data_IF_057789417328
#
_entry.id   IF_057789417328
#
_cell.length_a   1.000
_cell.length_b   1.000
_cell.length_c   1.000
_cell.angle_alpha   90.00
_cell.angle_beta   90.00
_cell.angle_gamma   90.00
#
_symmetry.space_group_name_H-M   'P 1'
#
loop_
_entity.id
_entity.type
_entity.pdbx_description
1 polymer ?
#
# COMPACT_ATOMS: atom_id res chain seq x y z
N UNK A 1 16.65 9.33 -27.59
CA UNK A 1 15.55 8.04 -27.57
C UNK A 1 14.04 7.96 -26.81
N UNK A 2 14.10 8.30 -25.42
CA UNK A 2 13.41 7.90 -24.73
C UNK A 2 12.20 8.91 -24.62
N UNK A 3 12.72 10.63 -24.38
CA UNK A 3 11.58 11.71 -24.27
C UNK A 3 10.86 11.68 -25.02
N UNK A 4 11.09 11.63 -27.00
CA UNK A 4 10.15 11.18 -27.79
C UNK A 4 9.41 9.98 -27.95
N UNK A 5 9.73 8.63 -27.45
CA UNK A 5 8.93 7.91 -27.17
C UNK A 5 8.24 8.03 -25.91
N UNK A 6 8.21 8.65 -25.30
CA UNK A 6 7.30 8.76 -23.76
C UNK A 6 6.60 10.14 -23.76
N UNK A 7 6.84 10.88 -25.36
CA UNK A 7 6.04 12.62 -25.69
C UNK A 7 4.75 11.85 -26.60
N UNK A 8 4.84 10.19 -27.15
CA UNK A 8 3.46 9.82 -27.66
C UNK A 8 3.02 8.81 -26.78
N UNK A 9 2.64 8.56 -25.77
CA UNK A 9 2.32 8.34 -24.88
C UNK A 9 0.86 8.64 -24.34
N UNK A 10 0.36 9.81 -24.47
CA UNK A 10 -0.74 10.67 -24.40
C UNK A 10 -1.25 11.08 -25.70
N UNK A 11 -0.99 11.04 -26.77
CA UNK A 11 -1.74 11.08 -27.83
C UNK A 11 -2.04 9.54 -28.33
N UNK A 12 -1.30 8.40 -27.85
CA UNK A 12 -1.32 6.75 -28.26
C UNK A 12 -2.26 6.63 -26.87
N UNK A 13 -2.58 7.11 -26.11
CA UNK A 13 -3.52 6.64 -24.73
C UNK A 13 -4.94 6.87 -25.44
N UNK A 14 -5.31 7.83 -26.50
CA UNK A 14 -6.75 7.85 -26.66
C UNK A 14 -7.37 6.60 -27.63
N UNK A 15 -6.16 5.97 -28.30
CA UNK A 15 -6.18 5.70 -29.15
C UNK A 15 -5.77 3.85 -28.48
N UNK A 16 -5.68 3.62 -27.79
CA UNK A 16 -5.16 2.37 -27.02
C UNK A 16 -4.53 3.16 -25.68
N UNK A 17 -5.23 2.78 -24.39
CA UNK A 17 -4.46 3.52 -23.06
C UNK A 17 -3.82 2.62 -22.44
N UNK A 18 -3.59 1.42 -22.63
CA UNK A 18 -2.56 0.38 -21.90
C UNK A 18 -0.80 0.89 -22.34
N UNK A 19 -0.92 1.28 -24.45
CA UNK A 19 0.23 1.13 -24.76
C UNK A 19 0.80 2.16 -24.54
N UNK A 20 -0.23 3.37 -24.47
CA UNK A 20 0.03 4.69 -24.06
C UNK A 20 0.66 4.96 -22.29
N UNK A 21 -0.06 4.00 -21.87
CA UNK A 21 0.86 3.81 -20.40
C UNK A 21 2.20 3.38 -20.38
N UNK A 22 2.25 2.34 -21.03
CA UNK A 22 3.49 1.92 -21.23
C UNK A 22 4.56 2.93 -22.08
N UNK A 23 4.48 3.82 -23.07
CA UNK A 23 5.26 4.40 -23.20
C UNK A 23 5.61 5.36 -22.36
N UNK A 24 4.62 5.48 -21.34
CA UNK A 24 5.20 7.32 -20.53
C UNK A 24 5.54 6.72 -19.49
N UNK A 25 5.71 5.15 -18.98
CA UNK A 25 6.96 5.13 -18.42
C UNK A 25 8.41 5.00 -18.85
N UNK A 26 9.08 4.86 -19.45
CA UNK A 26 9.93 5.01 -20.63
C UNK A 26 10.59 6.68 -19.77
N UNK A 27 9.99 7.74 -20.10
CA UNK A 27 10.41 8.74 -19.04
C UNK A 27 9.87 9.60 -17.68
N UNK A 28 8.96 8.81 -16.86
CA UNK A 28 8.21 8.60 -15.60
C UNK A 28 8.18 9.83 -14.88
N UNK A 29 9.64 10.46 -15.21
CA UNK A 29 10.29 11.81 -14.73
C UNK A 29 9.31 13.07 -15.11
N UNK A 30 8.67 13.14 -16.61
CA UNK A 30 7.79 14.09 -17.02
C UNK A 30 7.12 14.35 -16.41
N UNK A 31 6.53 15.45 -16.30
CA UNK A 31 5.16 15.89 -15.75
C UNK A 31 3.93 15.18 -16.92
N UNK A 32 4.16 15.41 -18.23
CA UNK A 32 3.25 14.41 -19.26
C UNK A 32 3.21 13.10 -18.91
N UNK A 33 4.34 12.58 -18.54
CA UNK A 33 3.76 11.00 -18.09
C UNK A 33 3.64 11.00 -17.08
N UNK A 34 3.45 11.23 -15.70
CA UNK A 34 2.68 11.84 -14.67
C UNK A 34 1.09 11.82 -14.97
N UNK A 35 0.69 12.81 -15.81
CA UNK A 35 -0.49 12.93 -16.23
C UNK A 35 -1.24 11.51 -16.73
N UNK A 36 -0.21 11.17 -17.96
CA UNK A 36 -0.91 9.78 -18.49
C UNK A 36 -0.57 8.77 -17.41
N UNK A 37 -0.17 8.49 -16.56
CA UNK A 37 0.38 7.56 -15.30
C UNK A 37 -1.53 7.76 -14.48
N UNK A 38 -1.66 9.22 -13.85
CA UNK A 38 -2.57 9.35 -12.96
C UNK A 38 -3.64 8.90 -14.37
N UNK A 39 -4.20 9.21 -15.65
CA UNK A 39 -5.65 8.95 -16.32
C UNK A 39 -5.63 7.41 -16.71
N UNK A 40 -4.33 6.56 -16.83
CA UNK A 40 -4.38 5.40 -16.94
C UNK A 40 -5.18 4.57 -15.53
N UNK A 41 -4.47 5.58 -14.11
CA UNK A 41 -5.43 5.02 -13.17
C UNK A 41 -6.74 5.09 -13.28
N UNK A 42 -7.37 6.21 -13.47
CA UNK A 42 -8.43 6.17 -13.28
C UNK A 42 -9.28 5.84 -14.59
N UNK A 43 -8.46 4.93 -15.69
CA UNK A 43 -9.23 4.35 -16.51
C UNK A 43 -9.59 2.84 -15.91
N UNK A 44 -8.31 2.26 -15.24
CA UNK A 44 -8.09 1.32 -14.63
C UNK A 44 -9.28 0.86 -13.00
N UNK A 45 -9.63 2.38 -12.92
CA UNK A 45 -11.06 2.63 -11.66
C UNK A 45 -12.59 1.99 -12.52
N UNK A 46 -11.98 2.86 -13.67
CA UNK A 46 -13.83 3.17 -14.36
C UNK A 46 -13.75 1.43 -15.51
N UNK A 47 -12.75 0.63 -15.59
CA UNK A 47 -12.97 -0.32 -15.60
C UNK A 47 -12.89 -1.63 -15.65
N UNK A 48 -13.46 -1.69 -14.14
CA UNK A 48 -13.71 -3.09 -13.04
C UNK A 48 -15.05 -2.94 -13.56
N UNK A 49 -14.90 -4.11 -13.71
CA UNK A 49 -16.06 -5.03 -13.88
C UNK A 49 -17.07 -5.83 -13.27
N UNK A 50 -16.73 -5.89 -11.91
CA UNK A 50 -17.76 -6.24 -10.41
C UNK A 50 -18.29 -7.44 -10.84
N UNK A 51 -17.70 -8.41 -11.71
CA UNK A 51 -18.04 -9.88 -11.53
C UNK A 51 -17.65 -10.88 -10.69
N UNK A 52 -16.77 -10.41 -9.97
CA UNK A 52 -15.98 -11.24 -8.53
C UNK A 52 -16.80 -11.33 -7.87
N UNK A 53 -17.75 -11.96 -6.83
CA UNK A 53 -18.01 -11.49 -5.63
C UNK A 53 -17.27 -11.64 -4.38
N UNK A 54 -16.28 -12.23 -4.82
CA UNK A 54 -15.16 -12.09 -3.09
C UNK A 54 -14.33 -10.48 -3.48
N UNK A 55 -14.25 -9.88 -4.32
CA UNK A 55 -13.82 -8.75 -4.76
C UNK A 55 -13.96 -7.35 -3.75
N UNK A 56 -13.18 -6.72 -3.08
CA UNK A 56 -13.52 -5.51 -2.54
C UNK A 56 -14.29 -4.50 -3.50
N UNK A 57 -14.22 -4.62 -4.78
CA UNK A 57 -14.86 -3.67 -5.78
C UNK A 57 -16.17 -3.52 -5.93
N UNK A 58 -16.92 -5.06 -5.86
CA UNK A 58 -17.84 -4.88 -6.09
C UNK A 58 -18.82 -4.97 -4.82
N UNK A 59 -17.92 -4.99 -3.31
CA UNK A 59 -18.90 -4.44 -2.34
C UNK A 59 -18.77 -2.81 -1.66
N UNK A 60 -18.21 -2.01 -2.49
CA UNK A 60 -17.84 -1.05 -2.86
C UNK A 60 -18.86 -0.13 -3.54
N UNK A 61 -19.06 -1.06 -4.70
CA UNK A 61 -20.08 -1.26 -5.62
C UNK A 61 -21.63 -0.81 -5.61
N UNK A 62 -21.77 -1.68 -4.78
CA UNK A 62 -23.55 -2.16 -3.93
C UNK A 62 -23.36 -1.01 -3.10
N UNK A 63 -22.86 -0.78 -2.30
CA UNK A 63 -22.53 0.16 -0.99
C UNK A 63 -22.79 1.47 -1.46
N UNK A 64 -21.96 1.72 -2.84
CA UNK A 64 -22.27 3.11 -3.53
C UNK A 64 -23.67 3.25 -3.96
N UNK A 65 -24.15 2.27 -4.69
CA UNK A 65 -25.69 2.04 -5.46
C UNK A 65 -27.04 2.62 -4.79
N UNK A 66 -26.74 1.84 -2.72
CA UNK A 66 -27.58 2.20 -2.03
C UNK A 66 -27.02 3.45 -0.94
N UNK A 67 -26.46 4.42 -1.60
CA UNK A 67 -26.11 5.43 -1.01
C UNK A 67 -26.74 6.49 -1.50
N UNK A 68 -27.49 6.96 -0.46
CA UNK A 68 -28.35 7.98 -0.31
C UNK A 68 -27.63 9.15 -0.22
N UNK A 69 -27.79 10.55 -1.31
CA UNK A 69 -27.15 11.52 -1.22
C UNK A 69 -27.68 12.49 -0.46
N UNK A 70 -29.21 12.33 -0.38
CA UNK A 70 -30.30 13.67 0.54
C UNK A 70 -29.86 13.12 2.00
N UNK A 71 -28.82 12.97 2.29
CA UNK A 71 -28.28 12.77 4.38
C UNK A 71 -28.16 14.06 4.17
N UNK A 72 -28.83 14.59 5.35
CA UNK A 72 -28.51 15.87 5.99
C UNK A 72 -27.44 15.50 6.98
N UNK A 73 -26.41 17.00 6.46
CA UNK A 73 -25.04 17.15 7.97
C UNK A 73 -25.41 16.23 9.46
N UNK A 74 -25.86 16.38 9.68
CA UNK A 74 -26.34 15.50 10.74
C UNK A 74 -26.85 14.44 10.74
N UNK A 75 -27.57 13.62 9.78
CA UNK A 75 -27.56 12.25 9.50
C UNK A 75 -26.20 11.60 8.85
N UNK A 76 -25.39 12.61 8.07
CA UNK A 76 -24.06 11.93 8.02
C UNK A 76 -22.82 12.04 9.45
N UNK A 77 -23.31 13.17 10.18
CA UNK A 77 -22.15 13.61 11.62
C UNK A 77 -22.85 11.57 12.53
N UNK A 78 -24.09 11.67 12.76
CA UNK A 78 -24.73 10.63 13.08
C UNK A 78 -24.58 9.25 12.69
N UNK A 79 -24.48 9.51 11.36
CA UNK A 79 -23.92 7.64 10.83
C UNK A 79 -22.15 7.39 11.15
N UNK A 80 -21.78 8.48 11.09
CA UNK A 80 -20.16 8.62 11.13
C UNK A 80 -19.85 8.17 13.13
N UNK A 81 -20.75 8.72 13.90
CA UNK A 81 -20.53 8.30 15.34
C UNK A 81 -20.92 7.18 15.80
N UNK A 82 -22.27 6.60 15.16
CA UNK A 82 -22.66 5.43 15.25
C UNK A 82 -22.06 4.61 14.61
N UNK A 83 -21.25 4.50 13.63
CA UNK A 83 -20.29 3.80 12.74
C UNK A 83 -20.34 3.01 11.74
N UNK A 84 -21.55 3.25 11.30
CA UNK A 84 -22.21 2.98 9.75
C UNK A 84 -21.06 3.57 8.63
N UNK A 85 -20.69 5.00 9.15
CA UNK A 85 -19.77 5.04 8.07
C UNK A 85 -18.66 5.21 8.97
N UNK A 86 -17.64 4.06 8.34
CA UNK A 86 -16.26 3.88 9.02
C UNK A 86 -14.94 4.32 8.53
N UNK A 87 -14.84 4.96 7.55
CA UNK A 87 -13.88 5.90 6.52
C UNK A 87 -14.67 6.78 5.82
N UNK A 88 -13.98 8.32 6.27
CA UNK A 88 -14.67 9.74 5.53
C UNK A 88 -14.44 9.81 4.32
N UNK A 89 -13.17 9.28 3.72
CA UNK A 89 -12.77 9.40 2.49
C UNK A 89 -13.80 8.80 1.09
N UNK A 90 -14.15 7.07 1.84
CA UNK A 90 -15.26 6.45 1.15
C UNK A 90 -16.59 7.62 1.19
N UNK A 91 -16.94 7.66 1.84
CA UNK A 91 -18.11 9.21 2.35
C UNK A 91 -17.88 10.35 1.23
N UNK A 92 -17.06 11.07 1.32
CA UNK A 92 -16.98 11.85 0.73
C UNK A 92 -16.99 11.82 -0.91
N UNK A 93 -15.99 10.68 -1.46
CA UNK A 93 -15.68 9.95 -2.64
C UNK A 93 -17.63 9.57 -2.92
N UNK A 94 -18.26 9.00 -2.40
CA UNK A 94 -19.83 8.66 -2.65
C UNK A 94 -20.17 10.07 -2.92
N UNK A 95 -20.93 10.89 -1.94
CA UNK A 95 -21.18 12.23 -2.09
C UNK A 95 -20.79 12.73 -3.08
N UNK A 96 -19.77 12.98 -3.52
CA UNK A 96 -19.14 13.81 -4.45
C UNK A 96 -19.76 13.37 -6.01
N UNK A 97 -19.15 12.25 -6.27
CA UNK A 97 -19.95 11.47 -7.24
C UNK A 97 -21.74 11.50 -7.54
N UNK A 98 -22.26 10.98 -5.94
CA UNK A 98 -23.66 10.92 -6.28
C UNK A 98 -24.36 12.05 -6.40
N UNK A 99 -23.99 13.55 -6.77
CA UNK A 99 -24.13 14.40 -6.96
C UNK A 99 -24.41 14.41 -8.83
N UNK A 100 -23.83 13.40 -9.58
CA UNK A 100 -23.83 13.91 -11.34
C UNK A 100 -23.73 12.13 -11.91
N UNK A 101 -23.56 11.36 -10.92
CA UNK A 101 -23.96 9.93 -11.39
C UNK A 101 -23.89 8.86 -10.33
N UNK A 102 -24.91 8.10 -10.69
CA UNK A 102 -25.13 6.58 -9.77
C UNK A 102 -24.45 5.48 -10.55
N UNK A 103 -23.82 5.83 -11.13
CA UNK A 103 -22.87 4.64 -11.81
C UNK A 103 -21.50 4.60 -11.27
N UNK A 104 -21.28 3.00 -10.21
CA UNK A 104 -20.47 2.65 -9.98
C UNK A 104 -19.12 2.80 -10.30
N UNK A 105 -18.77 2.79 -11.54
CA UNK A 105 -17.57 2.62 -12.64
C UNK A 105 -17.21 4.48 -12.39
N UNK A 106 -18.12 5.01 -12.35
CA UNK A 106 -17.56 6.50 -12.58
C UNK A 106 -16.77 6.63 -11.25
N UNK A 107 -17.78 6.36 -9.71
CA UNK A 107 -17.19 6.56 -8.63
C UNK A 107 -15.58 5.81 -8.55
N UNK A 108 -15.38 5.05 -9.10
CA UNK A 108 -13.95 3.68 -9.18
C UNK A 108 -12.89 4.76 -9.71
N UNK A 109 -13.39 5.70 -11.10
CA UNK A 109 -12.68 6.16 -12.19
C UNK A 109 -12.29 7.67 -10.88
N UNK A 110 -12.94 8.36 -9.86
CA UNK A 110 -12.63 9.28 -9.43
C UNK A 110 -11.52 8.26 -8.35
N UNK A 111 -11.55 7.34 -7.58
CA UNK A 111 -11.22 6.68 -6.77
C UNK A 111 -9.19 6.77 -7.32
N UNK A 112 -9.61 6.09 -8.52
CA UNK A 112 -8.71 5.75 -9.61
C UNK A 112 -7.81 7.09 -9.80
N UNK A 113 -8.27 7.99 -9.90
CA UNK A 113 -7.51 9.65 -9.71
C UNK A 113 -6.73 10.26 -8.71
N UNK A 114 -7.31 9.92 -7.37
CA UNK A 114 -6.81 10.15 -6.17
C UNK A 114 -5.46 8.85 -6.14
N UNK A 115 -6.40 7.62 -5.98
CA UNK A 115 -5.26 6.79 -6.06
C UNK A 115 -3.71 6.84 -6.68
N UNK A 116 -4.42 6.84 -8.11
CA UNK A 116 -3.31 7.22 -9.46
C UNK A 116 -1.93 8.37 -8.88
N UNK A 117 -2.45 9.04 -8.41
CA UNK A 117 -1.71 10.86 -7.49
C UNK A 117 -0.81 10.33 -6.73
N UNK A 118 -1.42 9.90 -5.69
CA UNK A 118 -0.20 9.06 -4.68
C UNK A 118 0.38 7.87 -4.48
N UNK A 119 0.06 7.22 -5.80
CA UNK A 119 0.74 5.68 -6.63
C UNK A 119 2.07 6.15 -7.40
N UNK A 120 1.84 7.37 -8.51
CA UNK A 120 2.81 8.35 -8.96
C UNK A 120 3.72 8.99 -8.19
N UNK A 121 3.19 9.83 -7.00
CA UNK A 121 4.20 10.38 -6.22
C UNK A 121 4.80 9.06 -5.52
N UNK A 122 4.22 8.28 -5.26
CA UNK A 122 5.78 6.97 -4.41
C UNK A 122 6.51 6.46 -4.90
N UNK A 123 5.92 6.01 -6.87
CA UNK A 123 6.95 6.01 -7.67
C UNK A 123 7.66 6.66 -7.85
N UNK A 124 7.82 7.80 -7.98
CA UNK A 124 8.75 9.05 -7.76
C UNK A 124 9.95 9.52 -7.23
N UNK A 125 9.22 8.95 -6.09
CA UNK A 125 10.22 8.36 -5.06
C UNK A 125 11.52 7.42 -5.03
N UNK A 126 10.89 6.40 -5.42
CA UNK A 126 11.89 5.29 -5.62
C UNK A 126 12.77 5.36 -7.16
N UNK A 127 12.22 6.46 -8.08
CA UNK A 127 12.78 6.94 -9.14
C UNK A 127 13.51 7.47 -9.20
N UNK A 128 13.44 8.65 -7.83
CA UNK A 128 14.75 9.87 -7.30
C UNK A 128 16.05 9.28 -7.09
N UNK A 129 15.60 8.28 -5.56
CA UNK A 129 16.75 7.39 -5.35
C UNK A 129 17.57 6.18 -5.79
N UNK A 130 16.74 5.91 -6.95
CA UNK A 130 17.26 4.89 -8.14
C UNK A 130 18.27 5.72 -8.49
N UNK A 131 18.11 7.07 -8.58
CA UNK A 131 18.76 7.66 -9.79
C UNK A 131 18.78 6.93 -11.30
N UNK A 132 20.41 8.10 -11.98
CA UNK A 132 20.47 7.19 -13.23
C UNK A 132 20.29 5.86 -13.59
N UNK A 133 20.54 5.12 -12.74
CA UNK A 133 20.81 3.01 -12.50
C UNK A 133 19.74 2.83 -13.29
N UNK A 134 20.48 2.25 -14.05
CA UNK A 134 18.70 0.84 -14.63
C UNK A 134 20.22 -0.48 -14.52
N UNK A 135 19.81 -1.31 -13.92
CA UNK A 135 20.55 -2.98 -14.18
C UNK A 135 19.22 -3.53 -13.34
N UNK A 136 19.24 -5.13 -13.98
CA UNK A 136 18.26 -6.01 -13.74
C UNK A 136 17.77 -6.17 -12.16
N UNK A 137 19.23 -6.01 -11.38
CA UNK A 137 18.30 -6.12 -10.14
C UNK A 137 18.02 -4.90 -9.47
N UNK A 138 17.64 -3.66 -10.15
CA UNK A 138 16.84 -2.55 -9.96
C UNK A 138 15.61 -2.59 -10.30
N UNK A 139 15.18 -3.59 -11.78
CA UNK A 139 14.53 -3.45 -12.19
C UNK A 139 13.27 -4.64 -11.34
N UNK A 140 14.30 -5.72 -10.51
CA UNK A 140 13.54 -6.85 -9.63
C UNK A 140 12.67 -5.57 -8.23
N UNK A 141 13.92 -5.00 -7.71
CA UNK A 141 13.32 -3.90 -6.98
C UNK A 141 12.10 -3.11 -7.07
N UNK A 142 12.03 -2.88 -8.56
CA UNK A 142 11.51 -1.72 -9.08
C UNK A 142 10.16 -2.85 -8.95
N UNK A 143 10.49 -4.01 -9.42
CA UNK A 143 8.76 -4.33 -9.92
C UNK A 143 7.96 -4.73 -8.41
N UNK A 144 8.99 -5.23 -7.53
CA UNK A 144 8.31 -5.41 -5.88
C UNK A 144 7.96 -4.11 -4.95
N UNK A 145 8.44 -2.99 -5.63
CA UNK A 145 7.93 -2.12 -4.94
C UNK A 145 6.75 -1.14 -5.50
N UNK A 146 6.48 -1.71 -7.48
CA UNK A 146 5.71 -1.85 -7.62
C UNK A 146 3.94 -2.37 -7.65
N UNK A 147 4.92 -3.80 -6.80
CA UNK A 147 3.81 -5.06 -6.24
C UNK A 147 3.16 -4.75 -5.26
N UNK A 148 3.28 -3.78 -4.61
CA UNK A 148 3.01 -3.54 -2.39
C UNK A 148 2.16 -1.83 -3.03
N UNK A 149 0.78 -1.67 -3.35
CA UNK A 149 0.32 -0.50 -2.56
C UNK A 149 0.48 0.15 -3.84
N UNK A 150 1.47 0.25 -4.88
CA UNK A 150 1.91 1.28 -6.03
C UNK A 150 1.01 0.61 -7.34
N UNK A 151 0.83 -0.64 -7.69
CA UNK A 151 -0.02 -1.46 -8.59
C UNK A 151 -1.47 -1.32 -8.43
N UNK A 152 -1.78 -0.47 -9.46
CA UNK A 152 -3.07 0.51 -10.31
C UNK A 152 -4.33 -0.48 -9.74
N UNK A 153 -4.29 -1.93 -9.81
CA UNK A 153 -5.25 -2.71 -9.59
C UNK A 153 -5.42 -2.83 -7.90
N UNK A 154 -4.86 -2.36 -7.44
CA UNK A 154 -5.14 -1.95 -5.95
C UNK A 154 -6.10 -1.19 -5.52
N UNK A 155 -6.54 -0.15 -6.55
CA UNK A 155 -7.84 0.62 -6.52
C UNK A 155 -9.18 -0.09 -6.37
N UNK A 156 -9.14 -1.49 -6.21
CA UNK A 156 -9.94 -2.68 -6.01
C UNK A 156 -10.22 -2.41 -4.60
N UNK A 157 -9.34 -2.36 -3.48
CA UNK A 157 -9.48 -1.94 -1.96
C UNK A 157 -8.97 -0.55 -2.05
N UNK A 158 -9.56 0.43 -2.62
CA UNK A 158 -9.07 1.85 -2.77
C UNK A 158 -8.90 2.54 -0.97
N UNK A 159 -9.64 2.30 0.02
CA UNK A 159 -9.74 2.66 0.82
C UNK A 159 -8.39 2.89 2.15
N UNK A 160 -7.60 1.16 2.28
CA UNK A 160 -7.01 1.07 2.80
C UNK A 160 -5.24 1.40 1.67
N UNK A 161 -5.50 1.31 0.35
CA UNK A 161 -4.68 1.26 -0.25
C UNK A 161 -3.69 2.74 -1.01
N UNK A 162 -4.83 3.31 -0.65
CA UNK A 162 -4.80 4.63 -1.14
C UNK A 162 -3.92 5.24 0.79
N UNK A 163 -4.50 5.36 1.53
CA UNK A 163 -3.64 5.44 3.13
C UNK A 163 -2.44 4.91 2.44
N UNK A 164 -2.55 4.06 2.71
CA UNK A 164 -0.70 3.11 2.80
C UNK A 164 0.21 4.10 2.01
N UNK A 165 -0.19 4.36 0.46
CA UNK A 165 0.13 4.91 -0.77
C UNK A 165 0.78 7.03 0.56
N UNK A 166 -0.25 7.49 0.75
CA UNK A 166 -0.61 8.66 1.32
C UNK A 166 0.90 8.84 2.69
N UNK A 167 0.62 7.62 3.08
CA UNK A 167 1.40 7.44 4.73
C UNK A 167 2.89 7.28 4.50
N UNK A 168 3.24 6.37 3.06
CA UNK A 168 4.71 5.92 2.94
C UNK A 168 4.88 7.41 2.09
N UNK A 169 4.43 8.06 1.11
CA UNK A 169 4.74 9.33 0.67
C UNK A 169 5.04 10.35 1.75
N UNK A 170 4.20 10.32 2.68
CA UNK A 170 3.79 11.58 4.09
C UNK A 170 5.28 10.92 4.65
N UNK A 171 5.50 9.96 5.21
CA UNK A 171 6.49 9.45 5.87
C UNK A 171 7.94 9.90 5.48
N UNK A 172 7.90 9.05 4.30
CA UNK A 172 9.59 9.46 3.57
C UNK A 172 9.37 11.05 3.50
N UNK A 173 8.72 12.13 3.04
CA UNK A 173 8.93 13.14 3.03
C UNK A 173 9.01 14.02 4.48
N UNK A 174 8.77 13.60 5.37
CA UNK A 174 8.88 14.27 6.59
C UNK A 174 9.93 13.91 7.27
N UNK A 175 10.64 12.45 7.53
CA UNK A 175 11.34 12.10 7.48
C UNK A 175 12.80 12.21 7.29
N UNK A 176 12.53 11.70 6.10
CA UNK A 176 13.90 12.01 5.49
C UNK A 176 14.08 12.98 4.88
N UNK A 177 13.28 13.74 3.98
CA UNK A 177 13.40 15.02 3.16
C UNK A 177 13.32 16.09 4.09
N UNK A 178 12.36 16.03 5.67
CA UNK A 178 12.75 16.86 6.43
C UNK A 178 11.57 18.00 5.96
N UNK A 179 10.73 17.94 5.17
CA UNK A 179 9.51 18.31 4.54
C UNK A 179 8.21 18.83 5.76
N UNK A 180 8.27 19.35 6.92
CA UNK A 180 7.33 19.95 7.93
C UNK A 180 5.81 19.27 7.72
N UNK A 181 5.51 19.74 6.54
CA UNK A 181 4.45 20.51 6.42
C UNK A 181 3.65 18.56 5.88
N UNK A 182 4.51 17.81 5.75
CA UNK A 182 3.72 16.11 5.58
C UNK A 182 3.59 15.28 6.51
N UNK A 183 4.19 15.96 7.64
CA UNK A 183 2.98 15.97 8.87
C UNK A 183 1.27 15.85 9.04
N UNK A 184 0.63 16.88 8.06
CA UNK A 184 -0.96 16.59 7.45
C UNK A 184 -0.94 15.23 7.12
N UNK A 185 -0.18 14.71 6.04
CA UNK A 185 -0.28 13.81 5.60
C UNK A 185 -0.53 12.92 6.02
N UNK A 186 0.64 12.69 6.91
CA UNK A 186 0.22 11.54 8.37
C UNK A 186 -0.76 11.15 9.24
N UNK A 187 -1.46 12.41 9.29
CA UNK A 187 -2.38 13.04 10.54
C UNK A 187 -3.89 12.40 9.77
N UNK A 188 -3.88 13.02 8.33
CA UNK A 188 -5.27 12.65 7.73
C UNK A 188 -5.21 10.96 7.16
N UNK A 189 -4.01 10.27 7.33
CA UNK A 189 -4.50 8.45 7.16
C UNK A 189 -5.34 7.92 7.61
N UNK A 190 -6.01 8.51 9.21
CA UNK A 190 -7.08 7.69 9.53
C UNK A 190 -8.56 8.22 8.42
N UNK A 191 -8.63 8.94 7.94
CA UNK A 191 -9.60 9.58 7.24
C UNK A 191 -9.93 8.69 5.82
N UNK A 192 -8.78 8.28 5.19
CA UNK A 192 -8.64 7.40 4.67
C UNK A 192 -9.04 5.50 4.93
N UNK A 193 -8.83 5.73 6.05
CA UNK A 193 -9.16 3.95 6.65
C UNK A 193 -8.44 4.21 8.24
N UNK A 194 -9.92 3.68 8.74
CA UNK A 194 -9.92 3.71 10.29
C UNK A 194 -8.56 3.12 10.87
N UNK A 195 -8.34 1.91 10.13
CA UNK A 195 -6.93 1.16 10.69
C UNK A 195 -5.51 2.12 10.46
N UNK A 196 -5.12 3.00 10.00
CA UNK A 196 -4.28 3.99 10.36
C UNK A 196 -4.22 4.84 11.32
N UNK A 197 -5.33 4.41 12.51
CA UNK A 197 -5.72 5.33 13.78
C UNK A 197 -4.24 4.84 14.46
N UNK A 198 -3.95 3.63 14.86
CA UNK A 198 -2.61 3.36 15.56
C UNK A 198 -1.82 3.88 15.25
N UNK A 199 -1.54 4.34 13.84
CA UNK A 199 -0.06 4.94 13.12
C UNK A 199 0.14 6.50 13.53
N UNK A 200 -0.77 7.10 14.33
CA UNK A 200 -0.57 8.39 15.09
C UNK A 200 0.37 8.37 16.25
N UNK A 201 -0.21 7.40 17.00
CA UNK A 201 1.06 7.65 18.54
C UNK A 201 2.19 7.45 18.47
N UNK A 202 2.19 5.90 17.77
CA UNK A 202 3.21 5.42 16.92
C UNK A 202 4.41 5.84 16.19
N UNK A 203 4.29 6.93 15.38
CA UNK A 203 4.93 8.22 14.76
C UNK A 203 4.90 9.32 15.63
N UNK A 204 4.51 9.78 16.66
CA UNK A 204 4.75 10.57 17.96
C UNK A 204 5.46 9.70 18.52
N UNK A 205 5.26 8.82 18.87
CA UNK A 205 6.95 8.09 20.01
C UNK A 205 7.84 7.85 19.33
N UNK A 206 7.80 7.43 17.91
CA UNK A 206 9.07 7.00 17.06
C UNK A 206 10.01 8.71 16.93
N UNK A 207 9.24 9.73 17.04
CA UNK A 207 9.88 11.16 16.62
C UNK A 207 10.86 11.66 18.20
N UNK A 208 9.84 11.03 19.26
CA UNK A 208 10.29 11.39 20.43
C UNK A 208 11.58 9.91 20.94
N UNK A 209 11.75 9.04 20.43
CA UNK A 209 12.88 8.08 20.82
C UNK A 209 13.72 7.95 19.59
N UNK A 210 13.49 8.32 18.06
CA UNK A 210 14.28 8.08 17.45
C UNK A 210 15.91 7.82 17.25
N UNK A 211 16.38 9.33 18.13
CA UNK A 211 17.55 9.82 18.63
C UNK A 211 18.08 8.04 19.67
N UNK A 212 17.49 7.34 20.01
CA UNK A 212 18.04 5.91 21.00
C UNK A 212 18.20 5.27 19.66
N UNK A 213 17.68 4.94 18.89
CA UNK A 213 17.32 3.39 17.73
C UNK A 213 18.74 3.44 16.96
N UNK A 214 19.30 5.09 16.32
CA UNK A 214 20.97 4.91 15.83
C UNK A 214 21.66 5.99 16.22
N UNK A 215 22.87 6.02 15.61
CA UNK A 215 24.01 6.61 15.70
C UNK A 215 24.68 7.15 14.29
N UNK A 216 26.12 7.50 14.18
CA UNK A 216 26.76 7.70 13.23
C UNK A 216 27.45 6.74 12.78
N UNK A 217 27.60 5.19 13.58
CA UNK A 217 27.88 3.97 13.55
C UNK A 217 27.11 3.25 13.43
N UNK A 218 26.04 3.32 13.23
CA UNK A 218 24.60 1.94 13.21
C UNK A 218 23.64 2.17 14.07
N UNK A 219 22.73 1.32 13.26
CA UNK A 219 21.93 1.04 14.27
C UNK A 219 22.10 0.70 15.56
N UNK A 220 21.38 1.43 16.87
CA UNK A 220 21.44 0.71 18.33
C UNK A 220 21.37 -0.56 18.92
N UNK A 221 21.74 -1.49 19.97
CA UNK A 221 22.03 -2.65 19.73
C UNK A 221 20.29 -2.56 19.92
N UNK A 222 19.70 -2.51 21.28
CA UNK A 222 18.08 -2.27 21.48
C UNK A 222 17.14 -2.15 20.43
N UNK A 223 17.14 -1.43 19.49
CA UNK A 223 15.89 -1.27 18.65
C UNK A 223 16.56 -2.81 17.83
N UNK A 224 17.83 -3.41 17.54
CA UNK A 224 17.93 -4.31 17.14
C UNK A 224 17.73 -6.22 17.54
N UNK A 225 17.68 -5.70 19.00
CA UNK A 225 17.10 -6.92 19.95
C UNK A 225 15.85 -6.92 19.67
N UNK A 226 14.78 -6.40 19.87
CA UNK A 226 13.40 -5.54 19.99
C UNK A 226 12.93 -6.35 18.27
N UNK A 227 13.65 -5.86 16.99
CA UNK A 227 13.34 -6.58 16.21
C UNK A 227 13.33 -8.08 16.06
N UNK A 228 14.35 -8.83 16.51
CA UNK A 228 14.48 -10.06 16.81
C UNK A 228 13.77 -10.72 17.41
N UNK A 229 13.00 -10.10 18.77
CA UNK A 229 11.82 -10.55 19.53
C UNK A 229 10.64 -10.29 18.72
N UNK A 230 10.34 -9.07 18.42
CA UNK A 230 9.16 -9.15 17.27
C UNK A 230 9.49 -10.10 16.34
N UNK A 231 10.05 -9.69 15.41
CA UNK A 231 10.56 -11.12 14.31
C UNK A 231 10.09 -12.76 14.96
N UNK A 232 10.83 -12.78 15.74
CA UNK A 232 10.17 -14.45 16.69
C UNK A 232 8.87 -14.68 16.95
N UNK A 233 8.88 -13.15 17.90
CA UNK A 233 7.10 -13.73 17.96
C UNK A 233 5.84 -13.61 17.42
N UNK A 234 6.36 -13.27 16.26
CA UNK A 234 5.79 -12.97 14.83
C UNK A 234 5.02 -14.75 14.42
N UNK A 235 6.11 -15.46 14.53
CA UNK A 235 5.47 -16.78 14.12
C UNK A 235 4.93 -17.88 14.69
N UNK A 236 4.74 -17.33 16.14
CA UNK A 236 3.92 -18.72 17.30
C UNK A 236 2.93 -17.11 17.68
N UNK A 237 3.05 -16.26 17.65
CA UNK A 237 1.61 -15.41 18.24
C UNK A 237 0.22 -15.47 17.17
N UNK A 238 -0.62 -16.03 17.61
CA UNK A 238 -2.43 -16.52 16.95
C UNK A 238 -2.37 -14.87 16.59
N UNK A 239 -3.75 -15.05 15.78
CA UNK A 239 -4.21 -13.62 15.65
C UNK A 239 -5.20 -13.54 16.85
N UNK A 240 -5.26 -11.76 16.87
CA UNK A 240 -5.90 -11.98 18.30
C UNK A 240 -5.77 -11.98 19.72
N UNK A 241 -4.47 -12.35 19.54
CA UNK A 241 -3.75 -12.57 20.64
C UNK A 241 -3.31 -11.09 21.85
N UNK A 242 -3.37 -10.04 20.76
CA UNK A 242 -3.86 -8.58 21.75
C UNK A 242 -4.70 -8.52 21.41
N UNK A 243 -5.96 -8.29 23.22
CA UNK A 243 -6.76 -7.90 23.30
C UNK A 243 -7.29 -6.61 23.42
N UNK A 244 -7.43 -5.66 22.21
CA UNK A 244 -7.26 -4.22 21.66
C UNK A 244 -9.12 -3.71 22.48
N UNK A 245 -10.08 -4.63 22.65
CA UNK A 245 -11.24 -4.20 23.32
C UNK A 245 -10.90 -3.52 24.86
N UNK A 246 -9.37 -3.87 25.78
CA UNK A 246 -9.39 -3.46 27.17
C UNK A 246 -9.83 -1.58 26.48
N UNK A 247 -9.36 -1.39 25.25
CA UNK A 247 -9.71 0.04 25.31
C UNK A 247 -10.51 1.00 24.84
N UNK A 248 -11.97 -0.27 24.24
CA UNK A 248 -13.24 -0.08 24.77
C UNK A 248 -13.82 -0.11 26.27
N UNK A 249 -13.13 -1.05 26.83
CA UNK A 249 -13.55 -1.09 28.03
C UNK A 249 -12.74 -0.03 29.17
N UNK A 250 -11.89 0.57 28.66
CA UNK A 250 -11.16 1.51 29.84
C UNK A 250 -12.02 2.88 29.05
N UNK A 251 -13.57 2.87 28.48
CA UNK A 251 -13.80 4.01 27.94
C UNK A 251 -12.98 5.12 27.21
N UNK A 252 -11.73 4.79 26.29
CA UNK A 252 -10.91 5.33 25.74
C UNK A 252 -11.53 5.33 24.63
N UNK A 253 -11.95 4.67 24.21
CA UNK A 253 -12.57 5.00 23.02
C UNK A 253 -14.20 4.41 23.13
N UNK A 254 -15.31 4.91 22.71
CA UNK A 254 -16.46 4.64 22.79
C UNK A 254 -17.12 4.75 21.56
N UNK A 255 -18.39 4.30 21.48
CA UNK A 255 -19.43 3.99 20.86
C UNK A 255 -18.97 3.03 19.70
N UNK A 256 -18.80 3.77 18.01
CA UNK A 256 -18.74 2.81 16.76
C UNK A 256 -17.40 2.58 16.71
N UNK A 257 -16.64 2.72 17.43
CA UNK A 257 -15.12 2.32 17.46
C UNK A 257 -14.54 1.41 18.77
N UNK A 258 -15.00 1.68 19.33
CA UNK A 258 -15.36 0.36 20.74
C UNK A 258 -15.91 -0.51 20.11
N UNK A 259 -16.73 -0.72 19.91
CA UNK A 259 -17.81 -1.75 19.63
C UNK A 259 -16.95 -2.78 17.93
N UNK A 260 -16.46 -1.54 17.45
CA UNK A 260 -15.58 -2.51 16.17
C UNK A 260 -14.19 -2.78 16.81
N UNK A 261 -13.48 -2.86 17.76
CA UNK A 261 -12.81 -3.12 18.57
C UNK A 261 -12.76 -4.38 18.76
N UNK A 262 -13.94 -4.18 19.80
CA UNK A 262 -14.92 -5.93 20.37
C UNK A 262 -14.55 -6.41 19.31
N UNK A 263 -15.77 -6.52 18.17
CA UNK A 263 -15.86 -7.33 17.10
C UNK A 263 -14.55 -8.15 16.67
N UNK A 264 -13.73 -7.01 16.46
CA UNK A 264 -12.36 -7.79 15.85
C UNK A 264 -11.68 -8.35 16.46
N UNK A 265 -11.97 -8.29 18.28
CA UNK A 265 -11.11 -8.95 18.94
C UNK A 265 -12.29 -10.26 19.21
N UNK A 266 -13.43 -10.28 18.87
CA UNK A 266 -14.51 -11.41 18.76
C UNK A 266 -13.18 -13.14 18.64
N UNK A 267 -14.48 -14.20 19.44
CA UNK A 267 -13.40 -15.67 18.82
C UNK A 267 -14.25 -15.52 17.67
N UNK A 268 -15.65 -15.30 17.46
CA UNK A 268 -16.51 -15.12 15.98
C UNK A 268 -15.48 -14.46 14.84
N UNK A 269 -14.62 -13.51 14.61
CA UNK A 269 -14.45 -13.04 13.72
C UNK A 269 -12.80 -13.97 13.43
N UNK A 270 -11.75 -14.58 14.60
CA UNK A 270 -11.16 -15.09 14.53
C UNK A 270 -11.12 -16.59 14.04
N UNK A 271 -12.33 -17.17 14.12
CA UNK A 271 -12.81 -18.24 13.51
C UNK A 271 -13.36 -18.42 11.84
N UNK A 272 -13.65 -17.32 11.74
CA UNK A 272 -13.97 -16.96 10.38
C UNK A 272 -12.69 -16.58 9.75
N UNK A 273 -11.58 -15.61 10.32
CA UNK A 273 -10.32 -15.49 9.95
C UNK A 273 -9.50 -16.58 9.17
N UNK A 274 -9.82 -17.95 10.33
CA UNK A 274 -8.92 -19.12 10.13
C UNK A 274 -9.38 -19.98 9.82
N UNK A 275 -11.11 -20.19 9.64
CA UNK A 275 -11.94 -20.87 8.73
C UNK A 275 -11.22 -20.53 7.36
N UNK A 276 -11.36 -19.16 6.80
CA UNK A 276 -11.13 -19.42 5.48
C UNK A 276 -9.58 -19.41 5.18
N UNK A 277 -8.69 -19.34 5.43
CA UNK A 277 -7.79 -19.74 5.24
C UNK A 277 -7.60 -21.46 4.97
N UNK A 278 -8.27 -21.94 6.12
CA UNK A 278 -7.96 -23.34 5.66
C UNK A 278 -8.44 -24.25 4.94
N UNK A 279 -9.96 -23.36 4.08
CA UNK A 279 -10.65 -23.74 3.35
C UNK A 279 -10.42 -23.07 2.22
N UNK A 280 -9.00 -21.93 1.93
CA UNK A 280 -9.08 -21.40 0.44
C UNK A 280 -7.45 -21.92 -0.10
N UNK A 281 -7.01 -22.28 -1.04
CA UNK A 281 -6.08 -23.16 -1.31
C UNK A 281 -5.18 -22.14 -1.57
N UNK A 282 -5.84 -20.86 -2.40
CA UNK A 282 -4.97 -19.56 -2.67
C UNK A 282 -4.26 -19.00 -1.34
N UNK A 283 -5.01 -18.92 -0.26
CA UNK A 283 -4.85 -18.29 0.91
C UNK A 283 -3.71 -19.10 2.01
N UNK A 284 -3.94 -20.88 1.66
CA UNK A 284 -2.72 -21.57 2.25
C UNK A 284 -1.82 -21.31 1.45
N UNK A 285 -1.28 -21.49 0.36
CA UNK A 285 -0.66 -20.91 -0.58
C UNK A 285 0.23 -20.03 -0.06
N UNK A 286 -0.45 -19.03 -0.09
CA UNK A 286 -0.21 -17.34 0.42
C UNK A 286 1.05 -17.70 1.53
N UNK A 287 0.29 -18.00 1.93
CA UNK A 287 0.91 -18.45 3.76
C UNK A 287 2.60 -18.35 3.56
N UNK A 288 2.92 -19.68 2.76
CA UNK A 288 4.28 -20.23 2.94
C UNK A 288 5.13 -19.10 1.95
N UNK A 289 4.66 -18.52 1.10
CA UNK A 289 4.98 -17.06 0.09
C UNK A 289 5.60 -16.16 1.47
N UNK A 290 4.48 -16.10 2.17
CA UNK A 290 4.80 -15.25 3.30
C UNK A 290 5.83 -15.29 4.37
N UNK A 291 5.89 -16.73 4.97
CA UNK A 291 7.03 -17.22 5.54
C UNK A 291 8.37 -16.88 4.44
N UNK A 292 8.74 -17.33 3.29
CA UNK A 292 9.48 -17.39 2.79
C UNK A 292 9.87 -15.29 2.57
N UNK A 293 9.17 -14.95 2.47
CA UNK A 293 9.31 -13.30 2.82
C UNK A 293 10.03 -13.17 3.98
N UNK A 294 9.30 -13.55 5.09
CA UNK A 294 10.16 -12.88 6.64
C UNK A 294 11.20 -13.46 6.53
N UNK A 295 11.58 -14.93 6.27
CA UNK A 295 12.70 -14.99 6.37
C UNK A 295 13.68 -14.02 5.56
N UNK A 296 13.61 -13.61 4.09
CA UNK A 296 14.26 -13.23 3.29
C UNK A 296 14.13 -11.45 3.92
N UNK A 297 13.32 -11.28 5.00
CA UNK A 297 13.26 -9.74 5.37
C UNK A 297 14.32 -10.14 6.48
N UNK A 298 14.41 -11.11 7.12
CA UNK A 298 15.32 -11.36 8.24
C UNK A 298 16.97 -11.07 7.83
N UNK A 299 17.44 -12.08 6.60
CA UNK A 299 18.37 -12.11 6.49
C UNK A 299 19.28 -11.03 5.94
N UNK A 300 17.72 -10.35 5.56
CA UNK A 300 18.45 -8.70 4.73
C UNK A 300 19.03 -7.95 5.62
N UNK A 301 17.59 -7.92 6.28
CA UNK A 301 18.26 -7.32 7.81
C UNK A 301 19.72 -7.48 8.62
N UNK A 302 20.20 -8.85 8.88
CA UNK A 302 21.34 -9.26 9.20
C UNK A 302 22.44 -8.92 8.34
N UNK A 303 22.09 -8.91 6.81
CA UNK A 303 23.40 -8.66 5.72
C UNK A 303 23.58 -7.15 5.63
N UNK A 304 22.29 -6.48 5.83
CA UNK A 304 22.28 -4.73 5.79
C UNK A 304 23.49 -4.11 7.21
N UNK A 305 23.04 -4.57 8.43
CA UNK A 305 23.69 -4.58 9.42
C UNK A 305 25.19 -4.88 9.25
N UNK A 306 25.87 -6.20 8.70
CA UNK A 306 27.01 -6.45 8.42
C UNK A 306 27.67 -5.32 7.71
N UNK A 307 26.99 -4.78 6.23
CA UNK A 307 27.57 -4.14 5.61
C UNK A 307 27.54 -2.66 5.88
N UNK A 308 26.59 -2.27 6.58
CA UNK A 308 26.82 -0.88 6.65
C UNK A 308 27.96 -1.09 8.35
N UNK A 309 28.42 -1.50 9.37
CA UNK A 309 28.97 -1.89 9.88
C UNK A 309 30.68 -2.08 9.25
N UNK A 310 30.77 -2.53 8.31
CA UNK A 310 32.01 -2.92 7.16
C UNK A 310 32.79 -1.43 6.35
N UNK A 311 31.58 -0.72 5.71
CA UNK A 311 31.42 0.24 5.65
C UNK A 311 31.85 1.41 5.70
N UNK A 312 33.14 1.95 5.01
CA UNK A 312 34.03 3.45 5.34
C UNK A 312 33.12 4.33 4.86
N UNK A 313 33.22 5.81 5.51
CA UNK A 313 32.97 6.95 5.58
C UNK A 313 31.65 6.78 5.98
N UNK A 314 30.51 7.98 5.63
CA UNK A 314 29.41 8.72 6.31
C UNK A 314 28.43 7.63 5.97
N UNK A 315 27.87 6.69 6.58
CA UNK A 315 26.56 6.13 6.44
C UNK A 315 25.26 6.81 7.15
N UNK A 316 25.41 7.65 7.91
CA UNK A 316 24.25 8.50 8.53
C UNK A 316 23.12 8.41 8.03
N UNK A 317 23.03 8.83 6.94
CA UNK A 317 21.48 8.50 6.07
C UNK A 317 21.45 7.19 5.38
N UNK A 318 21.69 6.11 5.76
CA UNK A 318 21.58 4.53 5.17
C UNK A 318 21.47 4.45 6.57
N UNK A 319 22.05 4.69 7.32
CA UNK A 319 21.63 4.09 9.45
C UNK A 319 19.86 4.53 9.67
N UNK A 320 19.86 5.87 9.42
CA UNK A 320 18.86 6.67 9.47
C UNK A 320 17.58 5.67 9.07
N UNK A 321 17.55 5.39 7.94
CA UNK A 321 16.61 4.70 6.69
C UNK A 321 16.29 3.09 7.32
N UNK A 322 17.74 2.63 7.79
CA UNK A 322 17.41 1.30 8.05
C UNK A 322 17.57 0.98 9.60
N UNK A 323 17.15 2.30 10.63
CA UNK A 323 16.47 2.08 12.17
C UNK A 323 14.81 2.24 11.68
N UNK A 324 14.74 3.24 10.89
CA UNK A 324 12.97 3.75 10.56
C UNK A 324 12.48 1.81 9.83
N UNK A 325 13.46 1.48 9.18
CA UNK A 325 12.61 0.18 8.39
C UNK A 325 12.84 -1.06 9.45
N UNK A 326 13.51 -1.14 10.19
CA UNK A 326 13.34 -1.83 11.49
C UNK A 326 12.29 -1.71 12.32
N UNK A 327 12.22 -0.31 12.71
CA UNK A 327 11.07 -0.30 13.73
C UNK A 327 9.83 -0.08 13.30
N UNK A 328 9.42 0.34 12.20
CA UNK A 328 8.49 0.15 11.41
C UNK A 328 8.28 -1.53 11.36
N UNK A 329 8.75 -2.69 10.83
CA UNK A 329 8.63 -4.05 11.25
C UNK A 329 8.20 -4.00 12.04
N UNK A 330 9.11 -4.02 13.56
CA UNK A 330 8.73 -4.22 14.71
C UNK A 330 7.45 -3.81 14.72
N UNK A 331 7.07 -2.75 14.59
CA UNK A 331 5.32 -2.39 14.32
C UNK A 331 4.63 -3.26 13.83
N UNK A 332 4.64 -3.45 12.39
CA UNK A 332 4.02 -4.68 12.08
C UNK A 332 3.75 -5.82 11.81
N UNK A 333 4.94 -6.55 12.47
CA UNK A 333 5.33 -7.47 13.29
C UNK A 333 3.92 -7.82 14.45
N UNK A 334 4.15 -6.83 15.38
CA UNK A 334 3.03 -6.46 16.57
C UNK A 334 1.89 -6.00 15.82
N UNK A 335 1.84 -5.40 15.06
CA UNK A 335 -0.06 -5.36 14.37
C UNK A 335 -0.58 -6.51 13.63
N UNK A 336 0.56 -7.52 13.32
CA UNK A 336 -0.15 -8.29 12.30
C UNK A 336 -0.67 -9.30 13.06
N UNK A 337 -0.94 -9.54 14.52
CA UNK A 337 -1.25 -10.21 15.61
C UNK A 337 -2.81 -9.40 15.69
N UNK A 338 -3.21 -8.25 14.91
CA UNK A 338 -4.53 -7.71 15.00
C UNK A 338 -5.20 -8.44 13.58
N UNK A 339 -6.27 -8.60 13.37
CA UNK A 339 -7.32 -8.86 12.14
C UNK A 339 -6.85 -7.74 11.22
N UNK A 340 -6.53 -8.00 9.80
CA UNK A 340 -6.21 -7.17 8.93
C UNK A 340 -4.95 -5.96 9.16
N UNK A 341 -4.40 -6.00 10.03
CA UNK A 341 -3.30 -5.73 10.25
C UNK A 341 -1.73 -5.99 10.11
N UNK A 342 -1.88 -6.96 9.71
CA UNK A 342 -0.58 -7.92 8.54
C UNK A 342 -0.66 -6.71 7.69
N UNK A 343 -1.61 -6.05 6.74
CA UNK A 343 -1.62 -5.14 5.50
C UNK A 343 -0.22 -4.33 6.12
N UNK A 344 0.29 -3.47 7.12
CA UNK A 344 1.11 -3.18 7.43
C UNK A 344 2.50 -3.43 7.09
N UNK A 345 2.65 -4.62 7.18
CA UNK A 345 3.96 -5.55 6.48
C UNK A 345 3.99 -4.67 4.72
N UNK A 346 3.12 -4.69 4.08
CA UNK A 346 3.64 -4.25 2.83
C UNK A 346 4.01 -2.72 2.65
N UNK A 347 3.88 -1.57 3.93
CA UNK A 347 4.27 -0.75 3.79
C UNK A 347 5.74 -0.56 4.24
N UNK A 348 5.98 -1.71 5.27
CA UNK A 348 7.35 -2.09 5.97
C UNK A 348 8.30 -2.23 4.43
N UNK A 349 7.06 -3.12 3.58
CA UNK A 349 8.62 -3.40 2.20
C UNK A 349 8.40 -2.57 1.63
N UNK A 350 7.45 -1.44 1.69
CA UNK A 350 8.09 -0.55 0.42
C UNK A 350 9.39 0.44 1.38
N UNK A 351 9.22 0.37 2.37
CA UNK A 351 10.61 1.09 3.09
C UNK A 351 11.88 -0.01 2.72
N UNK A 352 11.65 -0.98 2.97
CA UNK A 352 12.72 -2.13 3.14
C UNK A 352 13.43 -2.03 1.29
N UNK A 353 12.79 -1.83 0.24
CA UNK A 353 13.30 -2.24 -1.05
C UNK A 353 13.64 -0.51 -1.20
N UNK A 354 13.02 0.40 -1.24
CA UNK A 354 13.41 1.83 -1.12
C UNK A 354 15.25 1.72 -0.16
N UNK A 355 15.14 1.31 0.82
CA UNK A 355 16.97 1.18 1.37
C UNK A 355 17.50 0.30 0.75
N UNK A 356 17.05 -0.85 0.37
CA UNK A 356 17.67 -1.85 -0.62
C UNK A 356 17.90 -1.20 -2.22
N UNK A 357 17.10 -0.38 -2.97
CA UNK A 357 18.05 0.43 -4.16
C UNK A 357 18.67 1.52 -3.49
N UNK A 358 18.75 2.47 -2.34
CA UNK A 358 19.88 2.98 -2.22
C UNK A 358 20.81 2.61 -1.72
N UNK A 359 21.17 1.56 -1.13
CA UNK A 359 22.07 0.87 -1.02
C UNK A 359 22.61 0.09 -1.92
N UNK A 360 21.81 -0.43 -2.72
CA UNK A 360 22.48 -1.21 -4.51
C UNK A 360 23.31 -0.27 -5.09
N UNK A 361 22.55 0.91 -5.41
CA UNK A 361 23.12 2.42 -6.16
C UNK A 361 24.51 2.48 -5.92
N UNK A 362 25.02 2.04 -4.56
CA UNK A 362 26.32 2.44 -3.93
C UNK A 362 27.40 1.46 -3.77
N UNK A 363 26.43 0.36 -3.23
CA UNK A 363 27.32 -0.73 -2.80
C UNK A 363 27.10 -1.72 -4.04
N UNK A 364 27.17 -2.44 -5.22
CA UNK A 364 27.17 -3.07 -6.19
C UNK A 364 27.98 -4.00 -5.90
N UNK A 365 28.06 -4.85 -5.08
CA UNK A 365 28.59 -5.91 -4.99
C UNK A 365 27.87 -7.69 -5.07
N UNK A 366 28.67 -8.60 -5.20
CA UNK A 366 28.20 -9.56 -5.84
C UNK A 366 27.19 -10.34 -4.14
N UNK A 367 27.19 -10.31 -3.37
CA UNK A 367 26.40 -10.60 -2.30
C UNK A 367 25.06 -10.19 -2.29
N UNK A 368 24.57 -8.33 -2.82
CA UNK A 368 23.61 -8.09 -2.61
C UNK A 368 23.09 -8.34 -3.36
N UNK A 369 24.00 -8.59 -4.86
CA UNK A 369 22.82 -9.18 -5.92
C UNK A 369 22.14 -10.05 -6.08
N UNK A 370 23.19 -11.50 -5.52
CA UNK A 370 22.51 -12.52 -5.00
C UNK A 370 21.20 -12.47 -4.17
N UNK A 371 21.41 -11.67 -2.91
CA UNK A 371 20.14 -11.33 -1.82
C UNK A 371 18.52 -10.82 -2.38
N UNK A 372 19.12 -9.82 -3.71
CA UNK A 372 17.95 -9.06 -4.16
C UNK A 372 17.38 -10.18 -5.50
N UNK A 373 18.49 -10.97 -5.93
CA UNK A 373 17.98 -12.11 -6.99
C UNK A 373 16.72 -13.16 -6.12
N UNK A 374 17.07 -13.29 -4.88
CA UNK A 374 16.08 -14.16 -4.01
C UNK A 374 15.09 -13.96 -3.79
N UNK A 375 14.94 -12.07 -4.11
CA UNK A 375 13.67 -11.77 -3.70
C UNK A 375 12.71 -12.13 -4.75
N UNK A 376 13.67 -12.76 -6.09
CA UNK A 376 11.83 -12.73 -6.82
C UNK A 376 11.21 -13.77 -6.87
N UNK A 377 11.50 -15.24 -6.57
CA UNK A 377 11.21 -16.00 -5.95
C UNK A 377 10.21 -16.20 -4.82
N UNK A 378 10.51 -15.56 -3.58
CA UNK A 378 9.72 -14.85 -2.52
C UNK A 378 9.08 -14.59 -3.03
N UNK A 379 9.12 -13.03 -3.65
CA UNK A 379 8.13 -12.41 -3.93
C UNK A 379 7.10 -13.01 -4.87
N UNK A 380 7.13 -13.93 -5.98
CA UNK A 380 6.93 -14.42 -6.99
C UNK A 380 5.36 -14.64 -7.10
N UNK A 381 4.54 -15.14 -6.29
CA UNK A 381 3.14 -15.29 -5.80
C UNK A 381 2.41 -13.88 -5.56
N UNK A 382 3.20 -12.92 -5.13
CA UNK A 382 2.05 -11.53 -4.60
C UNK A 382 2.52 -10.67 -5.77
N UNK A 383 3.56 -10.75 -6.77
CA UNK A 383 4.24 -10.53 -7.98
C UNK A 383 2.77 -10.37 -8.93
N UNK A 384 2.81 -12.65 -9.23
CA UNK A 384 1.93 -12.62 -10.13
C UNK A 384 0.55 -12.82 -9.93
N UNK A 385 0.23 -12.86 -8.11
CA UNK A 385 -1.06 -12.83 -7.73
C UNK A 385 -1.56 -11.25 -8.32
N UNK A 386 -1.03 -9.84 -7.47
CA UNK A 386 -1.39 -8.28 -7.77
C UNK A 386 -1.46 -7.67 -9.29
N UNK A 387 -0.46 -8.60 -10.17
CA UNK A 387 -0.05 -8.03 -10.99
C UNK A 387 -0.59 -8.40 -12.45
N UNK A 388 -0.98 -9.71 -12.13
CA UNK A 388 -1.35 -10.54 -13.64
C UNK A 388 -2.72 -10.98 -13.27
N UNK A 389 -3.05 -12.00 -11.84
CA UNK A 389 -4.61 -12.70 -11.95
C UNK A 389 -5.12 -11.81 -11.33
N UNK A 390 -5.20 -10.62 -10.60
CA UNK A 390 -6.19 -9.54 -10.02
C UNK A 390 -6.89 -8.70 -11.03
N UNK A 391 -5.78 -7.97 -11.86
CA UNK A 391 -6.51 -7.70 -13.10
C UNK A 391 -7.39 -8.58 -14.25
N UNK A 392 -7.35 -9.67 -14.60
CA UNK A 392 -7.60 -10.72 -15.14
C UNK A 392 -9.28 -10.67 -14.35
N UNK A 393 -9.36 -10.59 -13.15
CA UNK A 393 -10.43 -10.82 -12.42
C UNK A 393 -11.41 -10.25 -11.90
N UNK A 394 -10.51 -8.71 -12.16
CA UNK A 394 -11.48 -7.63 -11.84
C UNK A 394 -11.76 -6.76 -12.65
N UNK A 395 -11.37 -6.92 -13.82
CA UNK A 395 -11.21 -5.47 -15.53
C UNK A 395 -12.13 -6.50 -15.96
N UNK A 396 -12.28 -5.55 -17.31
CA UNK A 396 -13.51 -6.10 -18.05
C UNK A 396 -12.14 -6.39 -19.19
N UNK A 397 -12.49 -7.31 -20.18
CA UNK A 397 -11.32 -7.89 -21.13
C UNK A 397 -11.19 -6.67 -21.87
N UNK A 398 -12.22 -5.90 -22.58
CA UNK A 398 -12.02 -5.03 -23.45
C UNK A 398 -11.76 -3.47 -23.23
N UNK A 399 -10.59 -3.82 -21.57
CA UNK A 399 -9.54 -2.76 -21.23
C UNK A 399 -8.61 -3.16 -21.78
N UNK A 400 -8.18 -4.19 -22.25
CA UNK A 400 -6.68 -4.79 -22.75
C UNK A 400 -6.47 -4.42 -24.02
N UNK A 401 -7.56 -4.50 -24.67
CA UNK A 401 -7.20 -4.34 -26.35
C UNK A 401 -8.35 -2.82 -26.60
N UNK A 402 -9.28 -2.43 -25.80
CA UNK A 402 -10.07 -1.44 -26.24
C UNK A 402 -9.86 0.25 -26.76
N UNK A 403 -9.76 0.68 -27.46
CA UNK A 403 -9.20 2.55 -27.42
C UNK A 403 -10.43 2.94 -25.86
N UNK A 404 -10.09 4.25 -25.72
CA UNK A 404 -10.64 4.91 -24.72
C UNK A 404 -12.02 5.34 -24.40
N UNK A 405 -12.42 5.39 -25.97
CA UNK A 405 -13.96 5.56 -25.85
C UNK A 405 -14.84 4.74 -25.58
N UNK A 406 -14.13 3.23 -26.17
CA UNK A 406 -15.14 2.18 -26.14
C UNK A 406 -15.43 1.75 -24.90
N UNK A 407 -14.04 1.91 -24.11
CA UNK A 407 -14.02 1.56 -22.69
C UNK A 407 -15.08 2.66 -22.03
N UNK A 408 -15.14 4.02 -22.46
CA UNK A 408 -16.62 4.63 -21.56
C UNK A 408 -17.57 3.95 -22.05
N UNK A 409 -18.15 3.77 -23.19
CA UNK A 409 -19.06 3.25 -23.91
C UNK A 409 -19.52 1.74 -23.11
N UNK A 410 -18.52 0.81 -22.88
CA UNK A 410 -18.91 -0.44 -22.38
C UNK A 410 -19.13 -0.18 -20.76
N UNK A 411 -18.43 0.75 -20.25
CA UNK A 411 -18.90 0.99 -19.26
C UNK A 411 -20.12 1.62 -18.55
N UNK A 412 -20.80 2.54 -19.51
CA UNK A 412 -22.06 2.78 -19.54
C UNK A 412 -23.03 1.78 -19.04
N UNK A 413 -23.65 1.14 -19.81
CA UNK A 413 -23.89 -0.22 -19.96
C UNK A 413 -23.56 -1.29 -19.10
N UNK A 414 -23.26 -0.49 -17.41
CA UNK A 414 -22.32 -1.54 -16.93
C UNK A 414 -23.55 -2.46 -16.14
N UNK A 415 -23.77 -3.92 -15.82
CA UNK A 415 -24.41 -4.40 -14.71
C UNK A 415 -23.58 -4.76 -13.51
N UNK A 416 -24.64 -4.85 -12.78
CA UNK A 416 -24.11 -5.68 -11.10
C UNK A 416 -25.04 -7.09 -11.09
N UNK A 417 -24.34 -8.10 -11.42
CA UNK A 417 -25.02 -9.79 -11.73
C UNK A 417 -26.09 -9.48 -12.96
#
# INVERSE_FOLDING_TARGET
>A
MNKKIAGLGLPVFFIQPLVGFCLSLYNIRSRVSGIVYVLFAMVIGYAISFSNTSADSLRYAEAFMRFDNTLDYNALVRLYREGELRDLYRLLLFYFVSIFSSNPKVMYAFAGLVYGVFSYLSLRVLVKERGSNSDTYLFFLSLIFFTYYVSLVNVNGFRFNTGALVLFYSLYNFIFQKKSIWVIGILITPLFHYGFLPVIPIFILYKLVHQFFYNKIGVKPLLYYVFVITFLASWFLETNLIKIGFLSQMDIFSGAIGNRMEFLNSSEVANLVDSRKDNSLYLNVKTYFDYGIKIWVFVMVLFIRKLLKKSVGDKSEFTKLFAFVIFFYCLSFVLSTIPSGARFLGIAHLFMILLLVKIYTVYKEVNIKRLIGWSLPVFSFNILFINVLLPILILTPTFWYGNLFWIIIEGMDFYLY
#
